data_IF_697369291117
#
_entry.id   IF_697369291117
#
_cell.length_a   1.000
_cell.length_b   1.000
_cell.length_c   1.000
_cell.angle_alpha   90.00
_cell.angle_beta   90.00
_cell.angle_gamma   90.00
#
_symmetry.space_group_name_H-M   'P 1'
#
loop_
_entity.id
_entity.type
_entity.pdbx_description
1 polymer ?
#
# COMPACT_ATOMS: atom_id res chain seq x y z
N UNK A 1 -24.06 -14.28 -12.75
CA UNK A 1 -23.68 -13.55 -11.83
C UNK A 1 -23.30 -12.30 -12.22
N UNK A 2 -23.64 -11.07 -11.40
CA UNK A 2 -23.47 -9.93 -12.16
C UNK A 2 -21.95 -9.36 -11.72
N UNK A 3 -21.95 -9.86 -10.41
CA UNK A 3 -20.66 -9.39 -10.39
C UNK A 3 -19.37 -10.17 -10.12
N UNK A 4 -18.37 -9.21 -10.38
CA UNK A 4 -17.01 -10.11 -11.10
C UNK A 4 -16.09 -10.46 -9.71
N UNK A 5 -15.76 -11.41 -9.46
CA UNK A 5 -15.25 -12.05 -8.47
C UNK A 5 -13.26 -11.77 -8.20
N UNK A 6 -12.50 -11.22 -7.58
CA UNK A 6 -11.24 -11.20 -7.34
C UNK A 6 -10.69 -11.25 -6.29
N UNK A 7 -9.60 -12.38 -5.79
CA UNK A 7 -9.09 -12.69 -4.59
C UNK A 7 -7.69 -12.53 -4.79
N UNK A 8 -7.73 -12.31 -3.28
CA UNK A 8 -5.94 -12.03 -2.66
C UNK A 8 -5.69 -13.15 -1.98
N UNK A 9 -4.52 -13.00 -2.26
CA UNK A 9 -3.68 -14.13 -1.86
C UNK A 9 -3.36 -13.60 -0.57
N UNK A 10 -2.60 -14.72 0.15
CA UNK A 10 -2.31 -14.63 2.03
C UNK A 10 -0.83 -15.00 1.80
N UNK A 11 0.03 -14.37 1.17
CA UNK A 11 1.74 -15.10 1.33
C UNK A 11 2.29 -14.26 2.64
N UNK A 12 3.58 -15.13 3.00
CA UNK A 12 4.13 -14.82 3.68
C UNK A 12 5.57 -14.09 3.63
N UNK A 13 5.75 -13.86 2.26
CA UNK A 13 6.91 -12.95 1.53
C UNK A 13 6.37 -11.38 0.97
N UNK A 14 7.02 -10.33 1.04
CA UNK A 14 7.23 -9.17 0.36
C UNK A 14 6.15 -9.82 -1.18
N UNK A 15 5.04 -9.03 -1.11
CA UNK A 15 4.45 -9.56 -2.38
C UNK A 15 3.83 -7.62 -2.70
N UNK A 16 4.00 -7.73 -3.86
CA UNK A 16 2.67 -6.72 -4.75
C UNK A 16 1.91 -7.40 -5.52
N UNK A 17 0.89 -7.22 -5.39
CA UNK A 17 -0.10 -8.34 -6.05
C UNK A 17 -1.20 -7.31 -6.64
N UNK A 18 -1.53 -7.24 -8.29
CA UNK A 18 -2.40 -6.34 -9.23
C UNK A 18 -3.47 -7.11 -9.42
N UNK A 19 -4.33 -6.78 -8.17
CA UNK A 19 -5.94 -8.08 -7.75
C UNK A 19 -7.04 -7.43 -9.06
N UNK A 20 -6.66 -5.96 -9.09
CA UNK A 20 -7.62 -5.58 -10.76
C UNK A 20 -6.83 -4.19 -11.39
N UNK A 21 -6.62 -4.39 -12.62
CA UNK A 21 -6.88 -3.14 -13.46
C UNK A 21 -7.86 -3.42 -14.77
N UNK A 22 -7.99 -2.04 -14.42
CA UNK A 22 -9.50 -1.26 -15.69
C UNK A 22 -8.84 -0.29 -15.57
N UNK A 23 -9.96 0.10 -16.73
CA UNK A 23 -10.23 1.75 -17.09
C UNK A 23 -10.61 2.65 -15.79
N UNK A 24 -10.79 2.44 -14.55
CA UNK A 24 -11.57 2.94 -13.52
C UNK A 24 -10.88 2.99 -12.65
N UNK A 25 -10.10 1.92 -12.13
CA UNK A 25 -9.44 1.57 -10.98
C UNK A 25 -8.47 0.67 -11.17
N UNK A 26 -7.25 0.73 -10.35
CA UNK A 26 -5.91 -0.01 -10.17
C UNK A 26 -5.60 -0.33 -8.67
N UNK A 27 -6.45 -1.81 -8.36
CA UNK A 27 -6.62 -1.89 -7.00
C UNK A 27 -5.37 -2.96 -6.34
N UNK A 28 -4.35 -2.37 -5.61
CA UNK A 28 -3.44 -3.29 -5.33
C UNK A 28 -3.08 -4.19 -3.85
N UNK A 29 -2.99 -5.03 -3.48
CA UNK A 29 -2.55 -5.52 -2.83
C UNK A 29 -1.21 -6.02 -2.22
N UNK A 30 -0.56 -5.46 -1.21
CA UNK A 30 0.55 -5.91 -0.51
C UNK A 30 0.64 -6.20 0.77
N UNK A 31 1.58 -7.18 1.18
CA UNK A 31 2.47 -7.55 1.83
C UNK A 31 4.02 -7.25 2.10
N UNK A 32 4.25 -6.46 3.11
CA UNK A 32 5.58 -6.28 3.56
C UNK A 32 6.50 -6.95 4.84
N UNK A 33 7.40 -8.08 4.95
CA UNK A 33 8.10 -8.32 5.96
C UNK A 33 9.21 -7.36 6.61
N UNK A 34 9.57 -7.33 7.72
CA UNK A 34 10.79 -6.41 8.40
C UNK A 34 11.22 -5.94 7.47
N UNK A 35 11.74 -4.50 6.98
CA UNK A 35 12.91 -3.88 6.01
C UNK A 35 12.40 -3.69 5.16
N UNK A 36 11.18 -4.43 4.94
CA UNK A 36 10.94 -4.61 2.94
C UNK A 36 10.03 -3.00 2.84
N UNK A 37 10.46 -2.60 1.21
CA UNK A 37 10.11 -1.59 1.27
C UNK A 37 9.60 -1.57 -0.14
N UNK A 38 9.15 -0.23 -0.62
CA UNK A 38 9.00 0.11 -2.33
C UNK A 38 9.60 1.46 -2.25
N UNK A 39 10.23 1.16 -3.90
CA UNK A 39 11.21 2.14 -4.51
C UNK A 39 10.61 3.80 -3.96
N UNK A 40 11.37 4.77 -4.09
CA UNK A 40 10.53 6.04 -3.93
C UNK A 40 9.59 6.09 -5.49
N UNK A 41 8.94 6.89 -5.34
CA UNK A 41 7.98 7.08 -6.86
C UNK A 41 7.36 8.26 -6.78
N UNK A 42 6.76 8.59 -7.59
CA UNK A 42 5.16 9.30 -7.70
C UNK A 42 4.16 9.55 -8.13
N UNK A 43 2.77 9.49 -7.33
CA UNK A 43 2.27 8.92 -7.60
C UNK A 43 1.39 9.37 -9.09
N UNK A 44 1.07 8.66 -9.97
CA UNK A 44 0.48 8.96 -11.15
C UNK A 44 -1.58 9.21 -10.97
N UNK A 45 -1.53 9.25 -9.93
CA UNK A 45 -3.23 8.95 -9.86
C UNK A 45 -3.45 9.30 -8.16
N UNK A 46 -4.74 9.80 -7.78
CA UNK A 46 -4.83 9.85 -6.60
C UNK A 46 -5.19 8.15 -5.59
N UNK A 47 -4.25 8.38 -4.99
CA UNK A 47 -4.15 6.60 -4.10
C UNK A 47 -4.97 7.17 -3.17
N UNK A 48 -5.96 5.56 -2.71
CA UNK A 48 -6.17 5.48 -1.37
C UNK A 48 -6.16 4.18 -1.33
N UNK A 49 -5.32 4.22 0.44
CA UNK A 49 -4.25 3.26 0.84
C UNK A 49 -4.83 2.65 2.28
N UNK A 50 -5.70 1.71 2.41
CA UNK A 50 -5.56 1.23 3.57
C UNK A 50 -5.11 0.16 4.62
N UNK A 51 -4.89 0.66 5.61
CA UNK A 51 -3.97 -0.45 6.24
C UNK A 51 -4.46 -1.52 7.04
N UNK A 52 -4.31 -2.99 6.63
CA UNK A 52 -5.16 -3.76 6.81
C UNK A 52 -4.52 -4.68 8.26
N UNK A 53 -3.09 -4.60 8.08
CA UNK A 53 -2.49 -4.84 9.54
C UNK A 53 -1.39 -4.69 9.78
N UNK A 54 -0.30 -4.46 10.73
CA UNK A 54 1.13 -3.89 11.05
C UNK A 54 1.10 -2.76 11.12
N UNK A 55 2.30 -2.24 10.92
CA UNK A 55 2.29 -0.87 11.27
C UNK A 55 2.98 0.12 9.92
N UNK A 56 2.66 0.94 9.18
CA UNK A 56 3.14 1.74 7.97
C UNK A 56 3.90 2.57 8.47
N UNK A 57 5.20 2.85 7.51
CA UNK A 57 6.15 3.89 7.70
C UNK A 57 5.58 4.42 6.27
N UNK A 58 5.51 5.46 6.06
CA UNK A 58 5.58 6.53 4.89
C UNK A 58 5.62 7.77 5.06
N UNK A 59 6.60 8.34 3.99
CA UNK A 59 6.98 9.66 4.29
C UNK A 59 6.24 10.00 2.24
N UNK A 60 5.81 11.35 2.72
CA UNK A 60 5.12 12.16 1.38
C UNK A 60 6.31 13.21 1.31
N UNK A 61 6.07 13.72 -0.07
CA UNK A 61 6.87 14.85 -0.47
C UNK A 61 8.08 15.12 0.83
N UNK A 62 8.35 16.49 1.00
CA UNK A 62 9.18 16.70 2.26
C UNK A 62 8.78 16.70 3.25
N UNK A 63 7.80 15.77 3.74
CA UNK A 63 7.61 15.69 5.07
C UNK A 63 8.17 14.99 6.04
N UNK A 64 8.56 14.94 7.08
CA UNK A 64 8.41 13.86 8.00
C UNK A 64 8.10 12.67 7.43
N UNK A 65 8.70 10.81 7.65
CA UNK A 65 7.92 10.05 7.66
C UNK A 65 6.80 9.76 9.00
N UNK A 66 5.76 9.36 8.56
CA UNK A 66 4.69 9.05 10.06
C UNK A 66 4.27 8.00 9.74
N UNK A 67 4.19 7.30 10.82
CA UNK A 67 3.43 5.74 11.23
C UNK A 67 2.08 5.88 11.00
N UNK A 68 1.58 4.79 10.71
CA UNK A 68 -0.15 4.24 10.42
C UNK A 68 -0.42 2.85 10.97
N UNK A 69 -1.25 2.64 12.28
CA UNK A 69 -1.83 1.56 12.18
C UNK A 69 -2.70 0.60 11.48
N UNK A 70 -3.12 -0.45 11.59
CA UNK A 70 -4.23 -1.20 10.88
C UNK A 70 -5.39 0.14 11.63
N UNK A 71 -5.89 -0.23 10.26
CA UNK A 71 -7.74 0.35 10.04
C UNK A 71 -7.66 1.58 10.11
N UNK A 72 -6.26 2.02 9.24
CA UNK A 72 -5.98 3.59 9.05
C UNK A 72 -6.22 3.84 7.32
N UNK A 73 -7.20 4.49 6.72
CA UNK A 73 -7.04 4.86 5.42
C UNK A 73 -6.82 6.05 5.34
N UNK A 74 -5.58 6.55 3.98
CA UNK A 74 -4.70 7.52 3.55
C UNK A 74 -5.65 7.87 1.73
N UNK A 75 -6.11 9.27 2.03
CA UNK A 75 -5.64 9.51 0.92
C UNK A 75 -4.51 10.25 0.58
N UNK A 76 -4.03 9.87 -0.42
CA UNK A 76 -2.52 10.53 -1.06
C UNK A 76 -3.14 11.20 -2.75
N UNK A 77 -2.83 12.29 -2.35
CA UNK A 77 -3.08 13.01 -3.91
C UNK A 77 -1.85 12.61 -4.99
N UNK A 78 -3.28 12.81 -6.10
CA UNK A 78 -1.94 12.86 -7.62
C UNK A 78 -0.59 13.98 -7.44
N UNK A 79 0.37 13.73 -8.11
CA UNK A 79 2.14 13.70 -7.89
C UNK A 79 2.86 14.01 -6.50
N UNK A 80 2.09 12.80 -5.45
CA UNK A 80 2.79 12.70 -4.60
C UNK A 80 4.10 11.87 -4.41
N UNK A 81 5.42 12.56 -4.35
CA UNK A 81 6.79 11.39 -3.61
C UNK A 81 5.89 11.03 -2.45
N UNK A 82 6.42 9.08 -2.98
CA UNK A 82 5.78 8.35 -1.95
C UNK A 82 7.01 7.34 -1.41
N UNK A 83 7.45 7.37 -0.46
CA UNK A 83 8.44 6.19 0.31
C UNK A 83 7.46 5.12 1.31
N UNK A 84 7.47 3.92 1.11
CA UNK A 84 7.04 3.02 1.61
C UNK A 84 7.83 2.06 2.47
N UNK A 85 7.61 2.16 3.81
CA UNK A 85 8.46 0.99 4.30
C UNK A 85 7.48 0.15 5.76
N UNK A 86 8.09 -0.72 5.85
CA UNK A 86 7.94 -1.66 7.11
C UNK A 86 8.82 -1.71 8.20
N UNK A 87 9.02 -1.14 9.03
CA UNK A 87 10.46 -1.28 9.93
C UNK A 87 9.98 -1.77 10.90
N UNK A 88 9.13 -2.76 11.28
CA UNK A 88 8.63 -3.39 12.46
C UNK A 88 8.24 -5.29 12.01
N UNK A 89 8.98 -6.24 13.28
CA UNK A 89 8.99 -7.54 12.75
C UNK A 89 7.40 -7.50 12.30
N UNK A 90 6.19 -6.73 12.87
CA UNK A 90 4.87 -7.47 11.95
C UNK A 90 4.64 -7.26 10.64
N UNK A 91 4.40 -8.57 10.01
CA UNK A 91 3.55 -8.48 8.32
C UNK A 91 2.89 -6.85 8.47
N UNK A 92 3.06 -6.28 7.34
CA UNK A 92 2.43 -4.70 7.07
C UNK A 92 1.99 -5.54 5.79
N UNK A 93 0.50 -4.90 5.75
CA UNK A 93 -0.48 -5.22 4.77
C UNK A 93 -1.74 -4.78 4.35
#
# INVERSE_FOLDING_TARGET
MVEKVYRMSAPKAKTIEKVLLDENLHYLHMVFCEGDSLPEHVTNANVYMTVVRGRLSIGLNEQEPHEYEAGTLLKIPFRTKMNVKNLYPEILE
#
